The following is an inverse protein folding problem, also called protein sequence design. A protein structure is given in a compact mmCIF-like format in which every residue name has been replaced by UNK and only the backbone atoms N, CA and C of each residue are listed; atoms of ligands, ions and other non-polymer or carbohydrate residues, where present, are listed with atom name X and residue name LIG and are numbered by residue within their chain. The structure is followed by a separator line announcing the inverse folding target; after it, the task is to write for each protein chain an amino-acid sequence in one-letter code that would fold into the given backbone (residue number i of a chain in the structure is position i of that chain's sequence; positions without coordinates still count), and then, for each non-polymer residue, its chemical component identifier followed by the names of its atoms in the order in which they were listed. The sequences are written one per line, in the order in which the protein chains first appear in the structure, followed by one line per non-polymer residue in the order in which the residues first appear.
data_IF_815883919786
#
_entry.id   IF_815883919786
#
_cell.length_a   1.000
_cell.length_b   1.000
_cell.length_c   1.000
_cell.angle_alpha   90.00
_cell.angle_beta   90.00
_cell.angle_gamma   90.00
#
_symmetry.space_group_name_H-M   'P 1'
#
loop_
_entity.id
_entity.type
_entity.pdbx_description
1 polymer ?
#
# COMPACT_ATOMS: atom_id res chain seq x y z
N UNK A 1 12.32 -35.48 -8.18
CA UNK A 1 12.32 -34.32 -7.45
C UNK A 1 11.01 -33.89 -6.60
N UNK A 2 10.83 -34.18 -5.36
CA UNK A 2 9.66 -34.11 -4.66
C UNK A 2 8.69 -32.58 -5.14
N UNK A 3 7.17 -32.81 -5.24
CA UNK A 3 6.60 -31.80 -5.55
C UNK A 3 5.36 -31.82 -4.55
N UNK A 4 5.14 -30.70 -4.00
CA UNK A 4 4.15 -30.35 -2.72
C UNK A 4 2.85 -29.22 -3.58
N UNK A 5 1.50 -29.74 -3.70
CA UNK A 5 0.74 -29.50 -4.80
C UNK A 5 -0.41 -28.50 -2.91
N UNK A 6 -0.74 -27.04 -3.42
CA UNK A 6 -1.95 -26.63 -2.47
C UNK A 6 -3.15 -26.93 -2.83
N UNK A 7 -3.95 -27.89 -2.24
CA UNK A 7 -4.89 -27.96 -2.86
C UNK A 7 -6.06 -27.22 -1.77
N UNK A 8 -7.65 -26.94 -2.13
CA UNK A 8 -8.41 -26.76 -1.42
C UNK A 8 -9.56 -27.83 -1.74
N UNK A 9 -10.49 -27.51 -0.99
CA UNK A 9 -12.12 -28.89 -0.83
C UNK A 9 -13.09 -27.14 -1.22
N UNK A 10 -13.34 -27.92 -2.25
CA UNK A 10 -14.49 -26.67 -3.15
C UNK A 10 -15.70 -26.69 -2.07
N UNK A 11 -16.12 -27.39 -1.41
CA UNK A 11 -17.48 -27.75 -0.83
C UNK A 11 -17.35 -26.88 1.04
N UNK A 12 -15.89 -26.93 1.07
CA UNK A 12 -15.49 -26.16 2.65
C UNK A 12 -14.65 -24.84 2.69
N UNK A 13 -13.90 -24.96 1.56
CA UNK A 13 -12.75 -23.79 1.16
C UNK A 13 -11.46 -24.44 1.71
N UNK A 14 -11.52 -25.56 2.98
CA UNK A 14 -10.62 -26.01 3.68
C UNK A 14 -9.23 -26.50 2.40
N UNK A 15 -7.84 -25.61 2.65
CA UNK A 15 -6.80 -25.85 1.96
C UNK A 15 -5.92 -27.22 2.64
N UNK A 16 -5.50 -28.10 2.23
CA UNK A 16 -4.70 -29.00 2.19
C UNK A 16 -3.23 -28.76 1.50
N UNK A 17 -2.11 -30.46 1.61
CA UNK A 17 -1.10 -30.02 0.69
C UNK A 17 -0.74 -31.31 0.67
N UNK A 18 -0.60 -32.28 -0.48
CA UNK A 18 -0.47 -33.33 -0.82
C UNK A 18 1.47 -33.21 -1.66
N UNK A 19 2.34 -35.01 -1.31
CA UNK A 19 3.24 -34.24 -1.75
C UNK A 19 3.43 -35.87 -2.98
N UNK A 20 4.36 -35.40 -3.90
CA UNK A 20 4.34 -36.17 -4.63
C UNK A 20 6.15 -36.57 -4.75
N UNK A 21 6.40 -37.73 -5.76
CA UNK A 21 7.43 -38.10 -5.44
C UNK A 21 8.33 -37.46 -6.54
N UNK A 22 7.71 -37.06 -7.68
CA UNK A 22 8.13 -36.55 -9.03
C UNK A 22 6.87 -36.27 -9.67
N UNK A 23 7.14 -35.41 -11.26
CA UNK A 23 6.74 -34.92 -12.06
C UNK A 23 5.54 -35.97 -12.83
N UNK A 24 5.95 -36.87 -12.94
CA UNK A 24 4.94 -38.21 -13.16
C UNK A 24 4.35 -38.31 -12.44
N UNK A 25 4.51 -38.74 -11.12
CA UNK A 25 3.69 -39.12 -9.93
C UNK A 25 2.60 -37.94 -10.13
N UNK A 26 3.32 -36.69 -9.91
CA UNK A 26 2.05 -35.74 -9.34
C UNK A 26 1.01 -35.58 -10.94
N UNK A 27 1.43 -35.37 -11.87
CA UNK A 27 0.85 -35.68 -13.47
C UNK A 27 -0.10 -36.88 -13.53
N UNK A 28 -0.14 -37.92 -13.02
CA UNK A 28 -0.72 -39.12 -12.42
C UNK A 28 -2.18 -38.78 -11.28
N UNK A 29 -1.82 -38.29 -10.92
CA UNK A 29 -2.78 -37.56 -9.48
C UNK A 29 -3.68 -36.33 -10.65
N UNK A 30 -2.89 -35.57 -11.13
CA UNK A 30 -3.56 -34.97 -11.81
C UNK A 30 -4.62 -35.00 -13.11
N UNK A 31 -4.18 -35.99 -13.27
CA UNK A 31 -5.46 -36.31 -14.21
C UNK A 31 -6.34 -37.24 -13.90
N UNK A 32 -6.16 -37.84 -12.68
CA UNK A 32 -7.36 -38.36 -11.65
C UNK A 32 -7.83 -37.44 -10.54
N UNK A 33 -7.78 -36.62 -10.93
CA UNK A 33 -7.86 -35.32 -9.20
C UNK A 33 -9.36 -35.49 -8.67
N UNK A 34 -9.53 -35.61 -7.72
CA UNK A 34 -10.98 -36.12 -6.89
C UNK A 34 -11.49 -34.92 -7.09
N UNK A 35 -12.98 -35.56 -7.23
CA UNK A 35 -13.62 -34.20 -7.39
C UNK A 35 -13.81 -33.22 -6.14
N UNK A 36 -13.95 -32.15 -6.39
CA UNK A 36 -14.32 -30.94 -5.80
C UNK A 36 -13.25 -30.89 -4.61
N UNK A 37 -12.01 -31.22 -5.37
CA UNK A 37 -10.10 -30.53 -4.94
C UNK A 37 -10.36 -29.91 -6.20
N UNK A 38 -9.73 -28.22 -6.09
CA UNK A 38 -8.98 -27.50 -6.66
C UNK A 38 -7.69 -27.62 -6.28
N UNK A 39 -6.70 -27.64 -7.54
CA UNK A 39 -5.18 -27.28 -7.33
C UNK A 39 -4.47 -25.49 -7.06
N UNK A 40 -4.56 -25.00 -6.04
CA UNK A 40 -4.17 -23.76 -6.13
C UNK A 40 -3.01 -23.00 -6.51
N UNK A 41 -2.11 -24.12 -6.58
CA UNK A 41 -0.45 -24.14 -7.18
C UNK A 41 0.22 -25.01 -6.79
N UNK A 42 1.37 -25.00 -6.65
CA UNK A 42 2.72 -25.38 -6.20
C UNK A 42 3.55 -24.68 -4.90
N UNK A 43 3.68 -25.44 -4.08
CA UNK A 43 4.16 -24.78 -2.40
C UNK A 43 5.60 -24.56 -2.27
N UNK A 44 5.92 -25.91 -3.08
CA UNK A 44 8.00 -26.12 -2.88
C UNK A 44 8.28 -25.47 -4.16
N UNK A 45 9.32 -24.79 -4.67
CA UNK A 45 10.19 -23.71 -5.41
C UNK A 45 11.63 -25.13 -5.87
N UNK A 46 11.71 -25.17 -7.34
CA UNK A 46 12.00 -26.45 -7.88
C UNK A 46 11.83 -26.96 -9.40
N UNK A 47 10.47 -26.20 -9.56
CA UNK A 47 9.80 -26.54 -11.24
C UNK A 47 10.34 -25.30 -12.03
N UNK A 48 11.04 -25.69 -12.97
CA UNK A 48 10.98 -24.43 -14.13
C UNK A 48 9.51 -24.56 -14.65
N UNK A 49 9.48 -22.99 -15.04
CA UNK A 49 7.63 -22.58 -15.54
C UNK A 49 7.74 -23.88 -16.92
N UNK A 50 8.15 -24.35 -17.60
CA UNK A 50 8.26 -25.34 -18.66
C UNK A 50 7.80 -26.89 -17.97
N UNK A 51 7.84 -27.00 -16.52
CA UNK A 51 7.32 -28.12 -15.63
C UNK A 51 5.87 -27.45 -15.43
N UNK A 52 6.01 -26.80 -14.76
CA UNK A 52 4.72 -26.13 -14.76
C UNK A 52 3.50 -25.67 -15.85
N UNK A 53 4.01 -25.73 -16.99
CA UNK A 53 3.14 -25.43 -17.78
C UNK A 53 2.47 -26.57 -18.57
N UNK A 54 3.37 -28.14 -17.99
CA UNK A 54 2.95 -29.34 -18.59
C UNK A 54 2.19 -29.41 -17.58
N UNK A 55 2.50 -29.73 -16.04
CA UNK A 55 1.14 -30.07 -15.18
C UNK A 55 -0.10 -29.48 -15.24
N UNK A 56 0.11 -28.26 -15.53
CA UNK A 56 -1.71 -27.44 -15.46
C UNK A 56 -2.08 -27.67 -16.98
N UNK A 57 -1.39 -28.50 -18.21
CA UNK A 57 -2.09 -29.44 -19.18
C UNK A 57 -2.68 -30.68 -19.07
N UNK A 58 -1.93 -31.18 -17.73
CA UNK A 58 -2.29 -32.19 -17.89
C UNK A 58 -3.72 -32.36 -16.70
N UNK A 59 -3.89 -31.60 -16.17
CA UNK A 59 -4.94 -31.25 -15.22
C UNK A 59 -5.90 -31.81 -15.61
N UNK A 60 -7.41 -32.52 -14.90
CA UNK A 60 -8.41 -32.74 -15.50
C UNK A 60 -9.14 -31.39 -15.29
N UNK A 61 -10.01 -31.04 -16.59
CA UNK A 61 -10.94 -29.94 -16.03
C UNK A 61 -11.68 -30.44 -15.16
N UNK A 62 -12.16 -28.79 -14.69
CA UNK A 62 -13.20 -29.24 -13.72
C UNK A 62 -14.93 -29.51 -14.50
N UNK A 63 -15.78 -30.11 -13.76
CA UNK A 63 -16.65 -30.66 -14.47
C UNK A 63 -17.86 -28.91 -13.99
N UNK A 64 -19.49 -29.48 -14.12
CA UNK A 64 -20.46 -28.38 -14.30
C UNK A 64 -20.75 -27.79 -12.80
N UNK A 65 -20.48 -28.90 -12.20
CA UNK A 65 -21.01 -29.03 -10.25
C UNK A 65 -19.46 -28.34 -9.79
N UNK A 66 -18.66 -29.06 -10.01
CA UNK A 66 -17.13 -28.40 -9.40
C UNK A 66 -17.35 -26.77 -9.98
N UNK A 67 -17.70 -26.95 -11.42
CA UNK A 67 -17.57 -24.94 -11.26
C UNK A 67 -18.61 -24.34 -10.99
N UNK A 68 -19.51 -25.01 -10.32
CA UNK A 68 -20.69 -24.13 -9.29
C UNK A 68 -20.46 -24.00 -8.46
N UNK A 69 -19.57 -24.99 -7.65
CA UNK A 69 -19.23 -25.17 -6.25
C UNK A 69 -17.75 -24.44 -5.94
N UNK A 70 -16.83 -23.80 -7.26
CA UNK A 70 -16.07 -22.80 -7.28
C UNK A 70 -16.84 -21.76 -7.24
N UNK A 71 -17.24 -21.15 -8.34
CA UNK A 71 -18.32 -20.34 -7.72
C UNK A 71 -18.81 -19.32 -7.07
N UNK A 72 -19.52 -20.28 -6.01
CA UNK A 72 -20.42 -20.49 -4.90
C UNK A 72 -19.53 -20.08 -3.27
N UNK A 73 -18.10 -20.65 -3.64
CA UNK A 73 -17.14 -20.64 -2.83
C UNK A 73 -16.66 -18.72 -2.90
N UNK A 74 -16.37 -18.56 -3.94
CA UNK A 74 -15.82 -17.69 -4.38
C UNK A 74 -16.87 -16.57 -4.01
N UNK A 75 -18.16 -16.45 -4.27
CA UNK A 75 -19.27 -15.67 -3.83
C UNK A 75 -19.15 -15.90 -2.44
N UNK A 76 -19.03 -16.78 -2.01
CA UNK A 76 -19.00 -16.57 0.26
C UNK A 76 -17.67 -15.69 0.50
N UNK A 77 -16.58 -15.87 -0.60
CA UNK A 77 -15.75 -15.27 -0.03
C UNK A 77 -15.48 -13.84 -0.10
N UNK A 78 -16.10 -13.57 -1.37
CA UNK A 78 -16.24 -11.78 -1.60
C UNK A 78 -17.47 -11.37 -0.85
N UNK A 79 -18.32 -11.74 -0.08
CA UNK A 79 -18.93 -11.69 0.91
C UNK A 79 -18.51 -10.92 2.23
N UNK A 80 -17.63 -12.14 2.51
CA UNK A 80 -16.91 -12.10 3.72
C UNK A 80 -15.54 -11.07 3.92
N UNK A 81 -14.65 -10.93 2.74
CA UNK A 81 -14.13 -10.19 2.21
C UNK A 81 -14.84 -8.38 2.24
N UNK A 82 -15.99 -8.46 1.80
CA UNK A 82 -16.79 -7.20 1.77
C UNK A 82 -16.93 -7.07 3.53
N UNK A 83 -17.51 -7.74 3.88
CA UNK A 83 -18.07 -7.77 5.61
C UNK A 83 -16.38 -7.04 6.24
N UNK A 84 -15.24 -7.99 6.08
CA UNK A 84 -13.98 -7.25 6.63
C UNK A 84 -13.72 -6.24 6.37
N UNK A 85 -13.77 -5.66 5.08
CA UNK A 85 -13.53 -4.61 4.86
C UNK A 85 -14.26 -3.59 5.32
N UNK A 86 -15.81 -3.53 5.83
CA UNK A 86 -16.73 -2.32 5.78
C UNK A 86 -15.92 -2.44 7.60
N UNK A 87 -15.91 -3.57 8.56
CA UNK A 87 -15.72 -3.44 9.67
C UNK A 87 -14.23 -2.55 9.75
N UNK A 88 -13.27 -3.20 9.12
CA UNK A 88 -11.76 -2.25 8.98
C UNK A 88 -12.12 -0.58 9.13
N UNK A 89 -13.01 -0.44 7.62
CA UNK A 89 -13.68 1.07 7.36
C UNK A 89 -14.09 1.47 8.88
N UNK A 90 -14.77 1.04 9.78
CA UNK A 90 -15.45 1.67 10.76
C UNK A 90 -14.56 1.86 11.64
N UNK A 91 -13.75 0.70 12.22
CA UNK A 91 -12.47 0.82 13.11
C UNK A 91 -11.46 2.26 12.49
N UNK A 92 -11.27 2.21 11.12
CA UNK A 92 -10.22 3.71 10.72
C UNK A 92 -10.77 4.64 10.81
N UNK A 93 -11.82 4.96 10.69
CA UNK A 93 -13.20 5.86 11.24
C UNK A 93 -13.08 6.41 12.38
N UNK A 94 -13.40 5.41 13.58
CA UNK A 94 -13.65 5.63 14.93
C UNK A 94 -12.26 6.02 15.17
N UNK A 95 -10.47 5.51 14.99
CA UNK A 95 -9.44 5.90 15.18
C UNK A 95 -9.48 7.25 14.60
N UNK A 96 -9.67 7.51 13.29
CA UNK A 96 -9.68 9.28 13.27
C UNK A 96 -10.73 10.00 13.88
N UNK A 97 -11.92 9.65 14.04
CA UNK A 97 -12.24 10.65 14.88
C UNK A 97 -11.99 10.83 16.35
N UNK A 98 -11.48 9.73 17.07
CA UNK A 98 -10.77 10.13 18.23
C UNK A 98 -9.31 10.92 17.84
N UNK A 99 -8.57 10.49 16.96
CA UNK A 99 -7.35 11.30 16.61
C UNK A 99 -7.76 12.83 16.61
N UNK A 100 -9.28 13.60 16.04
CA UNK A 100 -9.35 14.89 15.66
C UNK A 100 -9.69 15.12 16.88
N UNK A 101 -10.69 14.44 17.62
CA UNK A 101 -10.82 14.88 19.08
C UNK A 101 -9.79 15.37 19.92
N UNK A 102 -8.56 14.38 20.01
CA UNK A 102 -7.71 14.36 20.90
C UNK A 102 -6.57 15.96 20.12
N UNK A 103 -6.53 15.81 18.84
CA UNK A 103 -6.14 17.08 18.39
C UNK A 103 -7.03 18.53 18.89
N UNK A 104 -7.89 18.72 19.17
CA UNK A 104 -8.71 20.00 20.32
C UNK A 104 -8.07 20.30 21.08
N UNK A 105 -7.59 19.40 21.90
CA UNK A 105 -7.00 20.11 23.23
C UNK A 105 -5.45 20.31 22.79
N UNK A 106 -4.88 20.18 22.00
CA UNK A 106 -3.29 20.06 21.57
C UNK A 106 -3.28 21.78 21.76
N UNK A 107 -1.90 22.73 22.06
CA UNK A 107 -1.86 23.87 21.68
C UNK A 107 -2.34 24.25 20.24
N UNK A 108 -2.54 25.75 19.70
CA UNK A 108 -2.40 25.92 18.32
C UNK A 108 -0.98 26.55 18.11
N UNK A 109 -0.19 26.63 19.08
CA UNK A 109 1.20 27.09 18.57
C UNK A 109 2.14 25.81 18.24
N UNK A 110 2.01 24.66 18.80
CA UNK A 110 2.15 23.60 18.19
C UNK A 110 3.27 23.71 16.97
N UNK A 111 4.23 22.82 16.73
CA UNK A 111 4.57 22.70 15.19
C UNK A 111 3.72 21.93 14.20
N UNK A 112 3.78 22.56 13.60
CA UNK A 112 2.87 21.86 12.13
C UNK A 112 3.67 21.33 11.12
N UNK A 113 3.61 19.74 10.65
CA UNK A 113 4.04 19.47 9.26
C UNK A 113 3.61 19.68 8.04
N UNK A 114 4.48 20.73 7.49
CA UNK A 114 3.87 21.17 5.75
C UNK A 114 4.56 20.36 4.67
N UNK A 115 3.95 19.78 4.12
CA UNK A 115 4.20 19.05 2.82
C UNK A 115 4.16 20.12 1.72
N UNK A 116 5.29 20.28 0.82
CA UNK A 116 5.47 21.17 -0.13
C UNK A 116 5.27 20.20 -2.10
N UNK A 117 4.42 20.40 -2.30
CA UNK A 117 5.03 19.63 -4.04
C UNK A 117 4.86 20.95 -5.10
N UNK A 118 5.76 20.74 -6.27
CA UNK A 118 5.92 21.50 -7.15
C UNK A 118 4.46 21.92 -8.15
N UNK A 119 3.90 20.68 -8.08
CA UNK A 119 2.83 20.66 -9.51
C UNK A 119 1.44 20.90 -8.02
N UNK A 120 1.56 21.01 -6.86
CA UNK A 120 0.32 21.10 -6.21
C UNK A 120 0.15 21.88 -5.40
N UNK A 121 1.52 22.42 -5.05
CA UNK A 121 1.65 23.48 -3.97
C UNK A 121 2.02 22.70 -2.66
N UNK A 122 1.28 23.78 -1.10
CA UNK A 122 1.08 23.48 0.05
C UNK A 122 0.24 22.73 0.69
N UNK A 123 0.51 21.52 1.66
CA UNK A 123 -0.61 20.93 2.01
C UNK A 123 -0.30 20.69 3.62
N UNK A 124 -0.76 20.31 4.49
CA UNK A 124 -0.46 19.80 5.77
C UNK A 124 -0.46 18.24 5.97
N UNK A 125 1.01 17.94 6.53
CA UNK A 125 0.73 16.13 6.42
C UNK A 125 0.03 15.41 7.23
N UNK A 126 -0.37 16.15 8.47
CA UNK A 126 -1.55 15.61 8.60
C UNK A 126 -2.91 15.91 8.87
N UNK A 127 -3.45 15.10 7.91
CA UNK A 127 -4.77 15.57 7.30
C UNK A 127 -5.71 15.74 8.37
N UNK A 128 -5.97 15.35 9.66
CA UNK A 128 -6.51 15.86 10.84
C UNK A 128 -6.58 16.76 11.36
N UNK A 129 -5.02 17.33 11.41
CA UNK A 129 -5.04 18.95 12.02
C UNK A 129 -6.04 19.10 11.69
N UNK A 130 -6.65 20.41 12.38
CA UNK A 130 -7.85 21.55 12.10
C UNK A 130 -7.61 22.92 11.77
N UNK A 131 -5.87 23.33 12.26
CA UNK A 131 -5.46 24.27 11.83
C UNK A 131 -5.31 24.98 9.87
N UNK A 132 -5.39 26.05 9.48
CA UNK A 132 -4.87 25.83 8.30
C UNK A 132 -3.64 26.65 8.08
N UNK A 133 -2.89 26.28 6.99
CA UNK A 133 -2.02 26.88 6.38
C UNK A 133 -2.07 28.22 6.43
N UNK A 134 -1.73 29.31 7.45
CA UNK A 134 -1.58 30.42 7.64
C UNK A 134 -0.36 31.15 6.21
N UNK A 135 -0.55 32.23 5.93
CA UNK A 135 0.31 33.45 5.09
C UNK A 135 1.61 33.04 5.43
N UNK A 136 2.19 33.30 7.41
CA UNK A 136 3.24 33.48 7.64
C UNK A 136 3.68 32.51 7.20
N UNK A 137 3.26 31.18 7.37
CA UNK A 137 3.62 29.64 6.91
C UNK A 137 3.99 29.61 6.12
N UNK A 138 3.10 30.10 4.94
CA UNK A 138 3.51 29.92 3.71
C UNK A 138 4.21 30.26 2.87
N UNK A 139 4.71 31.64 3.45
CA UNK A 139 5.45 32.87 2.99
C UNK A 139 6.97 31.54 3.59
N UNK A 140 7.05 31.39 5.12
CA UNK A 140 8.49 30.77 5.63
C UNK A 140 8.85 29.95 4.96
N UNK A 141 7.81 28.42 4.55
CA UNK A 141 7.53 27.40 3.72
C UNK A 141 8.22 27.45 2.36
N UNK A 142 7.83 29.01 1.48
CA UNK A 142 8.20 29.43 0.36
C UNK A 142 9.70 29.74 0.38
N UNK A 143 9.99 30.37 1.69
CA UNK A 143 11.13 31.04 1.55
C UNK A 143 12.52 29.77 1.77
N UNK A 144 12.13 29.14 2.39
CA UNK A 144 12.93 27.72 2.50
C UNK A 144 13.17 27.05 1.38
N UNK A 145 12.19 26.59 0.77
CA UNK A 145 12.11 26.27 -0.96
C UNK A 145 12.95 27.04 -1.78
N UNK A 146 12.77 28.09 -1.94
CA UNK A 146 13.59 29.05 -2.74
C UNK A 146 15.24 28.69 -2.23
N UNK A 147 15.49 29.01 -1.50
CA UNK A 147 16.97 28.65 -0.59
C UNK A 147 17.25 27.19 -1.21
N UNK A 148 16.50 25.88 -0.66
CA UNK A 148 17.06 24.87 -1.23
C UNK A 148 17.07 25.05 -2.89
N UNK A 149 15.98 25.31 -3.65
CA UNK A 149 16.23 25.72 -5.29
C UNK A 149 17.96 26.38 -5.86
N UNK A 150 18.27 26.97 -4.69
CA UNK A 150 19.94 27.70 -5.22
C UNK A 150 20.62 26.53 -4.90
N UNK A 151 20.58 25.76 -4.30
CA UNK A 151 21.63 24.27 -3.92
C UNK A 151 21.10 23.33 -4.94
N UNK A 152 20.60 23.09 -5.78
CA UNK A 152 20.44 22.60 -6.42
C UNK A 152 19.91 22.80 -8.28
N UNK A 153 20.30 24.05 -8.36
CA UNK A 153 20.51 25.08 -9.89
C UNK A 153 21.42 24.25 -10.14
N UNK A 154 23.01 24.50 -10.02
CA UNK A 154 23.90 23.85 -10.49
C UNK A 154 23.92 22.66 -11.03
N UNK A 155 22.50 21.42 -10.82
CA UNK A 155 22.53 20.58 -11.60
C UNK A 155 21.36 20.11 -12.42
N UNK A 156 20.63 21.79 -12.49
CA UNK A 156 19.37 21.91 -13.79
C UNK A 156 18.28 20.98 -12.77
N UNK A 157 18.34 21.02 -11.39
CA UNK A 157 17.12 20.49 -10.61
C UNK A 157 16.52 21.48 -9.80
N UNK A 158 15.22 20.89 -9.53
CA UNK A 158 14.74 21.80 -8.43
C UNK A 158 14.12 21.22 -7.13
N UNK A 159 13.33 21.49 -6.31
CA UNK A 159 12.78 21.14 -5.00
C UNK A 159 11.70 20.66 -5.64
N UNK A 160 11.63 19.24 -5.92
CA UNK A 160 10.20 18.72 -6.41
C UNK A 160 8.91 17.77 -5.20
N UNK A 161 9.77 17.96 -4.33
CA UNK A 161 8.54 17.82 -3.09
C UNK A 161 9.98 18.23 -1.85
N UNK A 162 8.87 18.91 -0.31
CA UNK A 162 9.41 18.92 0.42
C UNK A 162 8.81 18.81 1.98
N UNK A 163 9.15 18.19 2.78
CA UNK A 163 8.53 18.29 3.98
C UNK A 163 9.23 19.11 5.29
N UNK A 164 8.31 20.19 5.87
CA UNK A 164 8.79 20.86 6.66
C UNK A 164 8.09 21.37 7.87
N UNK A 165 9.23 21.25 8.62
CA UNK A 165 8.37 21.46 10.40
C UNK A 165 8.05 22.93 10.77
N UNK A 166 7.29 23.24 10.96
CA UNK A 166 6.78 25.02 11.25
C UNK A 166 6.23 25.47 12.16
N UNK A 167 6.79 26.32 12.58
CA UNK A 167 5.59 26.70 14.11
C UNK A 167 4.73 28.00 13.77
N UNK A 168 3.43 27.83 13.91
CA UNK A 168 2.37 28.29 13.37
C UNK A 168 2.32 29.34 14.00
N UNK A 169 2.32 29.79 14.84
CA UNK A 169 1.91 30.86 15.99
C UNK A 169 2.96 31.77 16.12
N UNK A 170 3.34 32.26 17.23
CA UNK A 170 4.21 33.34 17.56
C UNK A 170 5.49 32.39 17.97
N UNK A 171 6.71 32.79 17.83
CA UNK A 171 7.46 32.53 17.70
C UNK A 171 8.16 32.25 19.49
N UNK A 172 8.56 31.41 19.82
CA UNK A 172 9.29 31.37 21.49
C UNK A 172 10.18 31.95 21.75
N UNK A 173 10.96 32.55 20.75
CA UNK A 173 12.14 33.87 20.64
C UNK A 173 12.40 34.65 19.59
N UNK A 174 12.20 36.04 20.07
CA UNK A 174 12.75 36.57 19.18
C UNK A 174 13.89 36.06 17.99
N UNK A 175 13.57 36.55 16.73
CA UNK A 175 14.96 36.12 15.91
C UNK A 175 15.22 34.59 15.27
N UNK A 176 14.12 34.01 16.18
CA UNK A 176 13.85 32.30 15.71
C UNK A 176 13.33 32.02 14.59
N UNK A 177 14.34 31.27 13.30
CA UNK A 177 13.14 30.96 12.42
C UNK A 177 12.12 30.00 12.54
N UNK A 178 10.83 30.35 11.49
CA UNK A 178 9.72 29.75 11.26
C UNK A 178 9.44 28.45 11.31
N UNK A 179 10.79 27.59 10.79
CA UNK A 179 10.97 26.94 10.26
C UNK A 179 11.97 25.63 11.08
N UNK A 180 11.84 24.90 11.57
CA UNK A 180 12.25 24.15 12.64
C UNK A 180 13.12 22.96 11.95
N UNK A 181 12.37 22.39 10.87
CA UNK A 181 12.95 21.37 10.29
C UNK A 181 13.11 21.07 9.05
N UNK A 182 13.77 20.39 7.89
CA UNK A 182 12.89 20.18 6.88
C UNK A 182 14.08 19.09 5.52
N UNK A 183 13.09 18.28 5.06
CA UNK A 183 13.52 17.53 3.85
C UNK A 183 13.15 18.01 2.68
N UNK A 184 13.84 17.42 1.78
CA UNK A 184 13.55 17.73 0.42
C UNK A 184 14.29 16.77 -0.79
N UNK A 185 13.27 16.44 -2.00
CA UNK A 185 13.69 15.28 -2.92
C UNK A 185 13.89 16.26 -4.02
N UNK A 186 14.80 16.78 -4.62
CA UNK A 186 15.12 17.58 -6.18
C UNK A 186 14.30 16.25 -7.10
N UNK A 187 13.80 17.24 -8.04
CA UNK A 187 13.53 16.51 -9.27
C UNK A 187 13.93 17.23 -10.65
N UNK A 188 14.20 16.87 -11.80
CA UNK A 188 14.67 17.76 -12.87
C UNK A 188 14.22 18.50 -13.39
N UNK A 189 14.67 19.85 -13.37
CA UNK A 189 13.82 21.26 -13.36
C UNK A 189 13.52 21.31 -15.34
N UNK A 190 12.73 22.02 -15.37
CA UNK A 190 11.92 22.96 -16.64
C UNK A 190 13.15 22.92 -17.30
N UNK A 191 13.47 22.41 -18.94
CA UNK A 191 14.67 23.21 -19.30
C UNK A 191 14.95 24.76 -19.33
N UNK A 192 15.57 25.28 -19.09
CA UNK A 192 15.54 26.83 -19.13
C UNK A 192 16.15 26.92 -20.53
N UNK A 193 14.61 27.67 -21.63
CA UNK A 193 15.34 28.39 -22.50
C UNK A 193 15.93 29.45 -23.02
#
# INVERSE_FOLDING_TARGET
MKIMLKLENMKTGDTSFEEFADEEATAAWLRERPRFTDVLGVVFEGLTREQNDRLKKTMRPLDDEERAAEKELAETRAKAAEAARAERAKEDEAARAAQREAQKNLSPDRPMEVRYRYDTGLSLTDQDDPRGISDEVRAAVMAWVAERNEWVEGRGQIVGEAKVTVLPGSLPKPGMDRVQHGSFVPVTGPKKG
#
